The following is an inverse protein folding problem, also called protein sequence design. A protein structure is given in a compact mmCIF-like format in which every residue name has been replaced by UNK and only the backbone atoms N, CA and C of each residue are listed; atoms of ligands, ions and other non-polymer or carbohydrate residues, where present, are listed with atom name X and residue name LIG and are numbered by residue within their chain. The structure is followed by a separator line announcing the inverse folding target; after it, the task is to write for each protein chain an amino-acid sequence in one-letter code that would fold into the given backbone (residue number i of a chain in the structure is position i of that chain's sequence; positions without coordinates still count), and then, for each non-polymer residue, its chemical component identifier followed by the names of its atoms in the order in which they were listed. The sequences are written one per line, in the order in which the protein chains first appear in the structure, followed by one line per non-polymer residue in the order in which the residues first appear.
data_IF_619757231066
#
_entry.id   IF_619757231066
#
_cell.length_a   1.000
_cell.length_b   1.000
_cell.length_c   1.000
_cell.angle_alpha   90.00
_cell.angle_beta   90.00
_cell.angle_gamma   90.00
#
_symmetry.space_group_name_H-M   'P 1'
#
loop_
_entity.id
_entity.type
_entity.pdbx_description
1 polymer ?
#
# COMPACT_ATOMS: atom_id res chain seq x y z
N UNK A 1 -0.42 -10.25 -16.80
CA UNK A 1 0.92 -9.20 -16.82
C UNK A 1 0.99 -8.00 -15.64
N UNK A 2 0.36 -7.36 -15.20
CA UNK A 2 0.67 -6.28 -14.12
C UNK A 2 0.01 -6.84 -12.91
N UNK A 3 -1.11 -7.95 -12.80
CA UNK A 3 -1.81 -8.04 -11.93
C UNK A 3 -0.50 -9.81 -11.08
N UNK A 4 -0.20 -10.02 -12.38
CA UNK A 4 0.29 -10.83 -11.90
C UNK A 4 2.13 -11.09 -11.27
N UNK A 5 2.40 -9.68 -11.45
CA UNK A 5 3.73 -8.99 -11.28
C UNK A 5 3.50 -7.82 -9.45
N UNK A 6 2.35 -7.89 -9.91
CA UNK A 6 1.42 -7.69 -8.11
C UNK A 6 1.49 -8.76 -7.25
N UNK A 7 1.33 -9.58 -7.45
CA UNK A 7 1.35 -10.53 -6.55
C UNK A 7 2.45 -11.01 -6.18
N UNK A 8 3.22 -11.49 -7.37
CA UNK A 8 4.46 -11.71 -7.44
C UNK A 8 5.63 -11.09 -5.95
N UNK A 9 4.63 -10.20 -6.04
CA UNK A 9 5.89 -8.41 -5.08
C UNK A 9 5.35 -8.60 -3.60
N UNK A 10 4.38 -9.10 -3.54
CA UNK A 10 3.11 -9.04 -2.07
C UNK A 10 2.81 -10.43 -1.48
N UNK A 11 3.20 -11.42 -2.57
CA UNK A 11 3.01 -13.23 -2.15
C UNK A 11 1.40 -13.64 -3.00
N UNK A 12 1.56 -14.82 -3.00
CA UNK A 12 0.56 -15.01 -3.91
C UNK A 12 -0.81 -14.60 -3.21
N UNK A 13 -1.32 -15.23 -1.75
CA UNK A 13 -1.97 -15.15 -0.77
C UNK A 13 -2.55 -13.50 -0.90
N UNK A 14 -2.16 -12.92 -1.04
CA UNK A 14 -2.56 -11.16 -1.46
C UNK A 14 -3.57 -10.89 -2.29
N UNK A 15 -4.33 -10.29 -1.49
CA UNK A 15 -5.71 -9.41 -2.34
C UNK A 15 -5.33 -8.30 -2.82
N UNK A 16 -6.59 -7.94 -2.77
CA UNK A 16 -6.42 -5.83 -3.54
C UNK A 16 -6.59 -4.78 -2.20
N UNK A 17 -6.20 -3.94 -2.02
CA UNK A 17 -4.95 -3.10 -3.14
C UNK A 17 -3.27 -3.64 -2.54
N UNK A 18 -2.89 -3.66 -3.85
CA UNK A 18 -1.12 -3.46 -3.72
C UNK A 18 -0.89 -2.58 -5.20
N UNK A 19 -0.22 -1.63 -4.17
CA UNK A 19 0.87 -0.67 -5.08
C UNK A 19 2.26 -0.81 -4.69
N UNK A 20 2.77 -0.43 -5.55
CA UNK A 20 4.29 -0.35 -5.83
C UNK A 20 4.60 1.48 -6.22
N UNK A 21 5.62 1.74 -5.36
CA UNK A 21 6.47 2.82 -4.86
C UNK A 21 7.51 3.06 -5.99
N UNK A 22 8.62 3.63 -6.10
CA UNK A 22 9.85 3.86 -6.94
C UNK A 22 9.54 2.76 -7.87
N UNK A 23 9.20 3.01 -9.04
CA UNK A 23 9.11 1.93 -9.71
C UNK A 23 10.61 1.19 -10.59
N UNK A 24 11.05 0.63 -10.59
CA UNK A 24 12.25 0.47 -11.39
C UNK A 24 13.34 1.52 -10.79
N UNK A 25 13.61 1.78 -9.39
CA UNK A 25 14.66 2.40 -8.82
C UNK A 25 15.15 1.94 -7.78
N UNK A 26 16.31 1.85 -7.26
CA UNK A 26 17.26 0.87 -6.39
C UNK A 26 16.31 0.69 -4.68
N UNK A 27 15.19 1.84 -4.54
CA UNK A 27 14.65 1.62 -3.76
C UNK A 27 12.77 0.84 -3.80
N UNK A 28 12.94 0.73 -4.77
CA UNK A 28 11.60 -0.24 -5.28
C UNK A 28 11.13 -0.78 -4.23
N UNK A 29 9.61 -0.39 -4.05
CA UNK A 29 9.09 -1.00 -2.45
C UNK A 29 7.27 -1.46 -3.34
N UNK A 30 7.11 -2.87 -2.75
CA UNK A 30 5.27 -2.97 -3.40
C UNK A 30 5.18 -3.49 -1.76
N UNK A 31 3.79 -3.12 -1.34
CA UNK A 31 3.18 -3.44 -0.46
C UNK A 31 1.87 -3.58 -0.76
N UNK A 32 1.24 -4.86 0.44
CA UNK A 32 -0.21 -4.99 0.32
C UNK A 32 -1.01 -3.38 1.40
N UNK A 33 -1.52 -3.28 0.75
CA UNK A 33 -2.18 -1.60 1.23
C UNK A 33 -1.38 -0.46 0.81
N UNK A 34 -2.28 1.06 0.98
CA UNK A 34 -2.70 1.01 2.53
C UNK A 34 -4.50 0.16 2.36
N UNK A 35 -4.96 -0.45 3.35
CA UNK A 35 -6.18 -1.14 3.16
C UNK A 35 -6.87 0.35 3.93
N UNK A 36 -7.66 0.96 3.34
CA UNK A 36 -8.28 2.57 3.70
C UNK A 36 -10.22 1.92 3.36
N UNK A 37 -11.08 2.26 4.92
CA UNK A 37 -12.52 2.43 4.50
C UNK A 37 -12.94 3.47 3.87
N UNK A 38 -12.07 4.60 3.76
CA UNK A 38 -12.75 5.49 3.36
C UNK A 38 -12.37 6.98 2.64
N UNK A 39 -12.01 7.48 1.40
CA UNK A 39 -11.13 7.82 0.47
C UNK A 39 -10.57 9.44 1.06
N UNK A 40 -9.07 9.65 1.68
CA UNK A 40 -8.47 10.50 2.34
C UNK A 40 -9.17 11.44 0.94
N UNK A 41 -9.19 13.08 1.39
CA UNK A 41 -9.04 14.35 0.58
C UNK A 41 -7.96 15.18 0.82
N UNK A 42 -7.54 15.91 0.24
CA UNK A 42 -6.73 17.12 0.15
C UNK A 42 -5.36 16.73 0.72
N UNK A 43 -5.11 17.52 1.43
CA UNK A 43 -3.67 17.30 2.38
C UNK A 43 -3.49 16.11 3.13
N UNK A 44 -4.74 15.98 3.65
CA UNK A 44 -4.49 14.01 4.09
C UNK A 44 -4.26 13.27 3.49
N UNK A 45 -4.82 12.96 1.86
CA UNK A 45 -4.50 12.41 1.43
C UNK A 45 -2.93 12.47 0.73
N UNK A 46 -2.50 13.45 0.79
CA UNK A 46 -0.94 13.78 -0.13
C UNK A 46 0.02 13.10 1.55
N UNK A 47 -0.48 13.53 2.70
CA UNK A 47 0.16 13.13 3.31
C UNK A 47 0.36 10.98 4.64
N UNK A 48 -1.29 10.70 4.14
CA UNK A 48 -1.00 9.19 3.34
C UNK A 48 -0.13 8.86 2.76
N UNK A 49 -0.01 9.24 1.46
CA UNK A 49 0.74 8.52 0.39
C UNK A 49 2.27 9.07 0.68
N UNK A 50 2.32 9.62 1.25
CA UNK A 50 3.88 10.28 1.52
C UNK A 50 4.36 9.05 2.72
N UNK A 51 3.57 9.40 3.92
CA UNK A 51 3.71 7.97 5.04
C UNK A 51 3.92 6.58 4.39
N UNK A 52 2.76 6.24 3.06
CA UNK A 52 2.68 4.99 2.49
C UNK A 52 4.58 4.78 2.08
N UNK A 53 4.62 5.30 1.31
CA UNK A 53 5.96 5.60 0.12
C UNK A 53 6.99 5.48 1.20
N UNK A 54 7.10 5.87 2.10
CA UNK A 54 8.11 5.78 3.80
C UNK A 54 8.78 4.89 4.03
N UNK A 55 7.09 4.18 3.93
CA UNK A 55 7.22 2.30 4.70
C UNK A 55 7.99 1.92 3.79
N UNK A 56 7.38 1.81 2.22
CA UNK A 56 6.93 1.14 1.66
C UNK A 56 8.46 0.77 0.63
N UNK A 57 9.48 1.69 0.87
CA UNK A 57 10.79 2.68 0.01
C UNK A 57 11.93 2.07 1.47
N UNK A 58 11.05 1.97 2.69
CA UNK A 58 12.07 1.72 3.69
C UNK A 58 12.97 0.18 3.87
N UNK A 59 14.15 -0.11 3.90
CA UNK A 59 14.51 -1.75 4.27
C UNK A 59 14.02 -2.49 5.49
N UNK A 60 13.76 -3.63 5.83
CA UNK A 60 13.54 -4.26 6.46
C UNK A 60 11.97 -3.66 7.10
N UNK A 61 11.38 -3.17 6.62
CA UNK A 61 10.27 -3.05 6.77
C UNK A 61 8.94 -4.03 5.91
N UNK A 62 8.40 -5.42 7.15
CA UNK A 62 7.45 -5.97 6.41
C UNK A 62 5.90 -6.03 6.41
N UNK A 63 5.50 -5.51 7.44
CA UNK A 63 3.94 -5.49 7.70
C UNK A 63 3.87 -4.38 9.00
N UNK A 64 2.51 -3.63 8.63
CA UNK A 64 1.68 -2.78 9.70
C UNK A 64 0.32 -3.00 9.71
N UNK A 65 -0.38 -3.54 10.58
CA UNK A 65 -1.84 -4.33 10.82
C UNK A 65 -2.18 -3.78 11.43
N UNK A 66 -3.78 -3.18 11.79
CA UNK A 66 -4.37 -3.23 12.91
C UNK A 66 -5.62 -4.44 12.47
N UNK A 67 -6.11 -4.77 13.89
CA UNK A 67 -7.39 -5.84 13.93
C UNK A 67 -8.69 -5.27 13.61
N UNK A 68 -8.84 -3.83 13.88
CA UNK A 68 -10.37 -3.48 13.86
C UNK A 68 -10.32 -2.15 12.54
N UNK A 69 -11.27 -2.44 11.49
CA UNK A 69 -11.50 -1.53 10.29
C UNK A 69 -12.82 -1.41 10.13
N UNK A 70 -13.53 -0.06 9.91
CA UNK A 70 -14.54 0.15 9.86
C UNK A 70 -15.30 0.49 8.90
N UNK A 71 -16.39 -0.07 8.69
CA UNK A 71 -17.20 -0.34 7.57
C UNK A 71 -16.60 0.56 5.94
N UNK A 72 -16.89 0.18 5.02
CA UNK A 72 -16.82 0.91 3.96
C UNK A 72 -17.88 1.85 3.63
N UNK A 73 -17.01 3.16 3.65
CA UNK A 73 -17.62 4.67 3.09
C UNK A 73 -17.08 5.25 2.10
N UNK A 74 -17.95 5.01 0.97
CA UNK A 74 -17.99 4.98 -0.27
C UNK A 74 -18.16 6.83 -0.58
N UNK A 75 -18.59 7.22 0.64
CA UNK A 75 -18.87 9.13 0.24
C UNK A 75 -17.81 9.90 -0.70
#
# INVERSE_FOLDING_TARGET
FESDLALSRTGKDGGTPILTFMPGAPNEGSFFGPVISKIPRGEQAVKLWEAVETIATTPGVAELKRSIRGALDFS
#
